data_IF_642788645836
#
_entry.id   IF_642788645836
#
_cell.length_a   1.000
_cell.length_b   1.000
_cell.length_c   1.000
_cell.angle_alpha   90.00
_cell.angle_beta   90.00
_cell.angle_gamma   90.00
#
_symmetry.space_group_name_H-M   'P 1'
#
loop_
_entity.id
_entity.type
_entity.pdbx_description
1 polymer ?
#
# COMPACT_ATOMS: atom_id res chain seq x y z
N UNK A 1 6.87 18.60 -7.42
CA UNK A 1 6.39 17.96 -6.01
C UNK A 1 5.08 18.61 -5.48
N UNK A 2 4.43 17.60 -5.04
CA UNK A 2 3.06 17.79 -4.42
C UNK A 2 2.76 18.79 -3.55
N UNK A 3 1.77 19.39 -2.92
CA UNK A 3 0.92 20.52 -2.84
C UNK A 3 1.83 20.18 -1.16
N UNK A 4 2.84 19.60 -0.78
CA UNK A 4 3.17 18.56 0.37
C UNK A 4 4.06 20.42 1.25
N UNK A 5 3.42 20.62 2.74
CA UNK A 5 4.15 21.96 3.07
C UNK A 5 3.38 23.08 3.48
N UNK A 6 2.17 23.37 2.28
CA UNK A 6 1.87 24.51 2.45
C UNK A 6 0.71 24.96 3.57
N UNK A 7 0.76 24.10 4.15
CA UNK A 7 -0.59 24.03 5.40
C UNK A 7 -1.68 23.87 5.05
N UNK A 8 -1.98 23.19 3.87
CA UNK A 8 -3.37 22.62 3.35
C UNK A 8 -3.84 21.28 3.28
N UNK A 9 -5.19 21.20 3.88
CA UNK A 9 -5.78 19.66 3.60
C UNK A 9 -5.99 19.47 2.07
N UNK A 10 -5.61 18.35 1.76
CA UNK A 10 -6.40 17.94 0.92
C UNK A 10 -6.52 16.19 0.83
N UNK A 11 -7.59 15.72 -0.02
CA UNK A 11 -7.53 14.14 -0.34
C UNK A 11 -6.46 13.97 -1.47
N UNK A 12 -5.78 14.99 -1.78
CA UNK A 12 -4.89 14.85 -3.27
C UNK A 12 -5.42 14.33 -4.81
N UNK A 13 -5.06 13.78 -5.82
CA UNK A 13 -5.55 13.84 -7.04
C UNK A 13 -6.76 12.66 -6.81
N UNK A 14 -6.38 11.55 -6.25
CA UNK A 14 -7.24 10.12 -6.42
C UNK A 14 -8.76 10.49 -5.06
N UNK A 15 -8.05 11.72 -4.58
CA UNK A 15 -9.62 12.00 -3.36
C UNK A 15 -10.62 13.20 -3.78
N UNK A 16 -9.89 13.93 -4.92
CA UNK A 16 -10.61 15.26 -5.83
C UNK A 16 -11.22 14.31 -7.31
N UNK A 17 -10.42 13.39 -7.64
CA UNK A 17 -11.79 12.89 -8.69
C UNK A 17 -12.89 12.04 -8.30
N UNK A 18 -12.45 10.95 -7.16
CA UNK A 18 -13.87 10.25 -6.43
C UNK A 18 -14.78 11.52 -5.55
N UNK A 19 -14.15 12.47 -5.35
CA UNK A 19 -15.48 13.28 -4.54
C UNK A 19 -16.28 13.96 -6.02
N UNK A 20 -15.49 14.52 -6.92
CA UNK A 20 -16.19 14.72 -8.24
C UNK A 20 -17.25 13.73 -8.41
N UNK A 21 -17.25 12.43 -8.65
CA UNK A 21 -18.01 11.52 -9.03
C UNK A 21 -19.31 11.26 -7.87
N UNK A 22 -18.89 11.13 -6.79
CA UNK A 22 -19.85 11.54 -5.93
C UNK A 22 -20.77 12.56 -5.71
N UNK A 23 -20.17 13.60 -6.78
CA UNK A 23 -21.01 15.10 -6.55
C UNK A 23 -22.07 14.53 -7.47
N UNK A 24 -21.81 13.89 -8.59
CA UNK A 24 -22.38 13.24 -9.41
C UNK A 24 -23.42 12.14 -9.44
N UNK A 25 -22.94 11.65 -8.20
CA UNK A 25 -23.73 10.25 -8.02
C UNK A 25 -23.92 10.17 -6.13
N UNK A 26 -24.89 11.87 -5.70
CA UNK A 26 -24.83 11.93 -4.26
C UNK A 26 -25.34 10.62 -3.71
N UNK A 27 -26.29 9.57 -4.25
CA UNK A 27 -26.94 8.33 -3.64
C UNK A 27 -25.86 7.18 -3.76
N UNK A 28 -24.53 7.22 -3.97
CA UNK A 28 -23.36 6.14 -3.79
C UNK A 28 -22.15 6.59 -3.10
N UNK A 29 -22.29 6.29 -2.24
CA UNK A 29 -20.76 5.60 -1.21
C UNK A 29 -19.34 5.21 -2.08
N UNK A 30 -19.08 6.69 -2.80
CA UNK A 30 -17.74 6.15 -3.33
C UNK A 30 -16.49 5.49 -2.40
N UNK A 31 -15.76 4.79 -2.26
CA UNK A 31 -14.03 4.54 -1.70
C UNK A 31 -13.90 4.32 -3.00
N UNK A 32 -12.22 4.42 -2.66
CA UNK A 32 -10.77 4.49 -3.32
C UNK A 32 -9.53 3.80 -2.58
N UNK A 33 -9.33 2.61 -3.74
CA UNK A 33 -8.16 2.23 -2.62
C UNK A 33 -7.09 2.15 -3.05
N UNK A 34 -5.96 2.52 -2.99
CA UNK A 34 -4.93 2.21 -3.66
C UNK A 34 -4.33 1.10 -3.82
N UNK A 35 -3.99 0.44 -4.99
CA UNK A 35 -2.96 -0.54 -4.85
C UNK A 35 -1.72 -0.89 -4.23
N UNK A 36 -1.06 -1.76 -4.83
CA UNK A 36 0.63 -2.22 -4.39
C UNK A 36 1.34 -1.26 -5.50
N UNK A 37 1.90 0.23 -4.97
CA UNK A 37 2.09 1.51 -5.74
C UNK A 37 3.30 1.64 -4.99
N UNK A 38 3.98 1.35 -4.10
CA UNK A 38 5.06 1.70 -3.29
C UNK A 38 6.59 1.95 -4.04
N UNK A 39 6.02 1.25 -5.41
CA UNK A 39 7.40 1.64 -6.12
C UNK A 39 6.65 2.62 -7.33
N UNK A 40 5.36 2.99 -7.33
CA UNK A 40 4.61 3.90 -8.23
C UNK A 40 4.54 5.62 -8.05
N UNK A 41 5.80 6.10 -8.69
CA UNK A 41 5.43 7.49 -8.80
C UNK A 41 4.34 7.95 -8.98
N UNK A 42 3.96 9.11 -9.22
CA UNK A 42 3.03 10.40 -10.52
C UNK A 42 3.97 11.10 -11.05
N UNK A 43 5.18 10.78 -11.21
CA UNK A 43 6.10 11.65 -11.48
C UNK A 43 6.35 11.87 -12.93
N UNK A 44 5.79 10.95 -13.72
CA UNK A 44 5.89 10.93 -15.17
C UNK A 44 4.80 12.10 -15.53
N UNK A 45 3.64 12.35 -14.62
CA UNK A 45 2.49 13.17 -14.76
C UNK A 45 2.16 14.32 -14.36
N UNK A 46 3.06 14.30 -13.35
CA UNK A 46 3.21 15.65 -12.14
C UNK A 46 4.43 15.88 -11.73
N UNK A 47 4.70 16.94 -12.81
CA UNK A 47 5.73 18.01 -12.30
C UNK A 47 5.81 18.59 -10.73
N UNK A 48 4.45 19.10 -10.35
CA UNK A 48 4.24 19.60 -9.13
C UNK A 48 3.75 20.97 -9.61
N UNK A 49 3.43 21.02 -10.98
CA UNK A 49 2.75 22.51 -11.05
C UNK A 49 1.25 22.31 -10.39
N UNK A 50 0.14 23.21 -10.23
CA UNK A 50 -0.98 23.20 -10.05
C UNK A 50 -1.91 22.69 -11.32
N UNK A 51 -1.16 22.83 -12.24
CA UNK A 51 -1.97 22.47 -13.54
C UNK A 51 -1.75 20.85 -13.42
N UNK A 52 -0.54 20.06 -13.60
CA UNK A 52 -0.60 18.48 -13.52
C UNK A 52 -1.37 18.32 -12.65
N UNK A 53 -1.48 18.60 -11.64
CA UNK A 53 -2.46 17.80 -10.36
C UNK A 53 -4.05 17.97 -11.13
N UNK A 54 -4.28 18.78 -11.63
CA UNK A 54 -5.77 19.05 -12.40
C UNK A 54 -5.87 18.27 -13.41
N UNK A 55 -4.64 18.21 -14.47
CA UNK A 55 -4.16 16.65 -15.17
C UNK A 55 -5.22 15.80 -14.89
N UNK A 56 -4.03 15.26 -13.90
CA UNK A 56 -3.77 13.61 -12.89
C UNK A 56 -5.32 13.63 -12.54
N UNK A 57 -6.06 14.69 -11.59
CA UNK A 57 -7.30 14.25 -11.10
C UNK A 57 -8.65 14.15 -12.14
N UNK A 58 -8.04 14.89 -13.16
CA UNK A 58 -9.21 14.68 -14.44
C UNK A 58 -9.00 13.43 -15.32
N UNK A 59 -7.61 12.93 -15.55
CA UNK A 59 -7.35 11.52 -15.85
C UNK A 59 -7.78 9.93 -14.89
N UNK A 60 -7.88 10.10 -13.46
CA UNK A 60 -8.49 9.53 -12.39
C UNK A 60 -9.82 9.70 -12.49
N UNK A 61 -10.69 10.70 -12.58
CA UNK A 61 -11.65 10.74 -12.48
C UNK A 61 -12.26 9.93 -13.80
N UNK A 62 -12.13 10.31 -15.16
CA UNK A 62 -12.23 9.58 -16.42
C UNK A 62 -12.21 8.44 -16.29
N UNK A 63 -11.23 7.54 -15.60
CA UNK A 63 -10.88 6.16 -15.63
C UNK A 63 -12.12 5.78 -14.54
N UNK A 64 -12.34 6.31 -13.22
CA UNK A 64 -13.32 5.79 -12.26
C UNK A 64 -14.83 6.00 -13.27
N UNK A 65 -15.16 7.01 -13.94
CA UNK A 65 -16.31 6.55 -14.65
C UNK A 65 -16.47 6.39 -15.40
N UNK A 66 -15.24 5.70 -16.38
CA UNK A 66 -15.15 4.45 -17.44
C UNK A 66 -15.45 2.94 -16.79
N UNK A 67 -14.90 2.88 -15.93
CA UNK A 67 -14.80 1.59 -14.89
C UNK A 67 -16.36 1.42 -14.29
N UNK A 68 -16.69 2.42 -14.11
CA UNK A 68 -18.23 2.75 -13.61
C UNK A 68 -19.18 2.45 -14.71
N UNK A 69 -19.12 2.49 -15.97
CA UNK A 69 -20.08 2.40 -16.94
C UNK A 69 -19.90 0.99 -17.74
N UNK A 70 -18.86 0.23 -17.40
CA UNK A 70 -18.25 -1.37 -17.40
C UNK A 70 -18.90 -2.32 -16.61
N UNK A 71 -19.46 -1.67 -15.42
CA UNK A 71 -20.02 -2.58 -13.91
C UNK A 71 -21.17 -3.61 -14.86
N UNK A 72 -20.58 -4.93 -14.20
CA UNK A 72 -21.58 -6.00 -14.85
C UNK A 72 -22.16 -6.45 -13.37
N UNK A 73 -23.46 -5.72 -12.78
CA UNK A 73 -23.79 -6.52 -11.68
C UNK A 73 -24.09 -7.63 -11.44
N UNK A 74 -23.91 -8.62 -10.22
CA UNK A 74 -24.12 -9.70 -10.18
C UNK A 74 -25.15 -10.16 -8.88
N UNK A 75 -25.67 -10.85 -8.65
CA UNK A 75 -26.14 -11.39 -7.06
C UNK A 75 -24.95 -11.69 -6.59
N UNK A 76 -24.70 -11.18 -5.29
CA UNK A 76 -24.33 -12.15 -4.30
C UNK A 76 -24.17 -13.58 -4.11
N UNK A 77 -23.88 -14.59 -4.46
CA UNK A 77 -23.86 -16.15 -4.34
C UNK A 77 -23.35 -16.57 -2.85
N UNK A 78 -21.75 -15.90 -2.67
CA UNK A 78 -21.32 -16.55 -1.59
C UNK A 78 -20.32 -15.50 -1.30
N UNK A 79 -19.68 -14.58 0.13
CA UNK A 79 -19.03 -14.30 0.63
C UNK A 79 -18.12 -14.56 1.55
N UNK A 80 -16.77 -14.37 1.77
CA UNK A 80 -15.57 -15.01 2.86
C UNK A 80 -14.64 -13.83 2.52
N UNK A 81 -14.48 -13.78 3.96
CA UNK A 81 -13.15 -13.06 4.73
C UNK A 81 -12.58 -14.04 5.05
N UNK A 82 -10.93 -13.99 4.89
CA UNK A 82 -9.96 -14.85 5.12
C UNK A 82 -8.98 -13.95 5.45
N UNK A 83 -8.07 -13.99 6.46
CA UNK A 83 -7.28 -13.46 7.20
C UNK A 83 -6.06 -14.51 6.96
N UNK A 84 -3.99 -13.65 7.07
CA UNK A 84 -2.89 -14.85 7.15
C UNK A 84 -2.11 -14.00 7.72
N UNK A 85 -1.61 -14.80 9.11
CA UNK A 85 -0.79 -13.89 9.80
C UNK A 85 1.00 -14.48 9.96
N UNK A 86 1.25 -13.69 10.15
CA UNK A 86 3.24 -13.83 9.76
C UNK A 86 4.04 -12.94 10.68
N UNK A 87 4.65 -13.23 11.25
CA UNK A 87 5.77 -12.50 11.99
C UNK A 87 6.74 -12.26 10.79
N UNK A 88 7.51 -10.83 10.30
CA UNK A 88 8.35 -10.45 9.31
C UNK A 88 9.87 -10.70 10.03
N UNK A 89 10.74 -10.63 9.52
CA UNK A 89 11.70 -10.06 9.87
C UNK A 89 12.40 -8.86 10.28
N UNK A 90 13.06 -8.12 10.87
CA UNK A 90 13.43 -6.68 11.03
C UNK A 90 14.57 -6.94 9.73
N UNK A 91 14.83 -5.41 9.37
CA UNK A 91 16.16 -4.93 7.91
C UNK A 91 17.17 -5.20 9.08
N UNK A 92 17.91 -6.08 8.70
CA UNK A 92 19.09 -6.31 9.82
C UNK A 92 20.13 -5.13 9.67
N UNK A 93 20.19 -3.87 8.88
CA UNK A 93 20.82 -2.63 8.46
C UNK A 93 20.63 -1.65 10.04
N UNK A 94 18.95 -2.32 10.65
CA UNK A 94 18.71 -1.25 11.65
C UNK A 94 18.53 -2.15 12.96
N UNK A 95 19.24 -1.61 13.74
CA UNK A 95 19.21 -2.19 15.81
C UNK A 95 18.53 -1.53 16.58
N UNK A 96 17.68 -1.93 17.53
CA UNK A 96 17.01 -1.22 18.28
C UNK A 96 18.10 -0.08 19.22
N UNK A 97 19.59 -0.31 19.26
CA UNK A 97 20.26 0.22 20.13
C UNK A 97 20.99 1.98 19.17
N UNK A 98 21.05 1.50 17.77
CA UNK A 98 21.47 2.24 16.67
C UNK A 98 20.10 3.43 16.36
N UNK A 99 18.98 2.74 16.38
CA UNK A 99 17.79 3.66 16.45
C UNK A 99 17.19 4.54 17.48
N UNK A 100 17.77 3.63 18.57
CA UNK A 100 17.01 4.85 19.72
C UNK A 100 17.94 5.36 20.30
N UNK A 101 19.36 5.63 19.79
CA UNK A 101 20.52 6.74 19.64
C UNK A 101 19.79 7.77 18.68
N UNK A 102 19.71 7.43 17.57
CA UNK A 102 19.11 8.81 16.20
C UNK A 102 18.02 9.36 17.32
N UNK A 103 17.17 8.80 17.89
CA UNK A 103 15.37 9.39 17.96
C UNK A 103 15.58 10.47 19.27
N UNK A 104 16.27 9.37 20.00
CA UNK A 104 17.05 10.25 21.22
C UNK A 104 18.18 11.84 21.56
N UNK A 105 18.34 11.74 20.20
CA UNK A 105 19.27 13.28 20.01
C UNK A 105 18.67 14.15 19.47
N UNK A 106 18.69 14.93 20.62
CA UNK A 106 17.82 16.33 20.27
C UNK A 106 18.40 17.01 19.21
N UNK A 107 19.71 16.80 19.03
CA UNK A 107 20.60 17.69 17.91
C UNK A 107 19.84 17.72 16.66
N UNK A 108 18.99 16.48 16.76
CA UNK A 108 18.92 15.72 14.92
C UNK A 108 17.67 16.58 14.75
N UNK A 109 17.68 17.20 13.35
CA UNK A 109 16.36 17.69 13.14
C UNK A 109 14.96 16.47 13.29
N UNK A 110 13.97 17.13 13.48
CA UNK A 110 12.94 16.00 13.42
C UNK A 110 12.48 15.12 12.64
N UNK A 111 12.51 14.97 11.74
CA UNK A 111 12.47 13.67 10.42
C UNK A 111 13.42 12.53 10.75
N UNK A 112 14.74 13.37 11.19
CA UNK A 112 15.83 12.44 11.64
C UNK A 112 15.69 11.78 13.05
N UNK A 113 14.57 12.08 13.41
CA UNK A 113 14.45 11.75 15.63
C UNK A 113 12.80 10.61 14.96
N UNK A 114 12.04 11.20 14.02
CA UNK A 114 10.61 10.49 13.60
C UNK A 114 11.31 9.43 13.10
N UNK A 115 11.74 9.11 11.93
CA UNK A 115 12.00 7.91 11.11
C UNK A 115 12.60 6.30 12.36
N UNK A 116 13.77 7.18 12.85
CA UNK A 116 14.49 6.03 14.04
C UNK A 116 13.33 5.48 15.16
N UNK A 117 12.51 6.60 15.26
CA UNK A 117 10.99 6.50 16.61
C UNK A 117 10.62 4.92 15.73
N UNK A 118 10.04 5.40 14.49
CA UNK A 118 8.93 4.29 13.76
C UNK A 118 9.66 3.21 13.82
N UNK A 119 10.93 2.87 13.26
CA UNK A 119 12.12 1.52 13.52
C UNK A 119 12.16 1.51 14.66
N UNK A 120 12.23 1.79 15.61
CA UNK A 120 12.38 1.24 17.26
C UNK A 120 10.84 0.83 17.45
N UNK A 121 9.60 1.31 16.95
CA UNK A 121 8.53 0.97 17.56
C UNK A 121 8.61 -0.55 16.65
N UNK A 122 8.73 -0.63 15.77
CA UNK A 122 8.88 -1.91 14.33
C UNK A 122 9.41 -2.88 15.05
N UNK A 123 10.61 -2.39 15.37
CA UNK A 123 11.36 -3.86 15.80
C UNK A 123 11.24 -4.62 17.35
N UNK A 124 10.67 -3.37 18.27
CA UNK A 124 10.16 -3.90 19.57
C UNK A 124 8.70 -4.62 19.37
N UNK A 125 7.81 -4.30 18.24
CA UNK A 125 6.62 -4.76 17.81
C UNK A 125 7.53 -6.65 16.68
N UNK A 126 7.94 -6.51 16.71
CA UNK A 126 8.88 -7.86 15.81
C UNK A 126 9.28 -8.89 17.38
N UNK A 127 9.69 -8.30 17.86
CA UNK A 127 10.14 -8.58 19.27
C UNK A 127 9.07 -9.34 20.18
N UNK A 128 8.25 -8.88 19.71
CA UNK A 128 6.83 -8.94 21.18
C UNK A 128 5.92 -9.74 20.35
N UNK A 129 6.60 -10.31 18.47
CA UNK A 129 5.76 -11.73 17.54
C UNK A 129 4.36 -10.88 17.23
N UNK A 130 4.36 -9.78 17.32
CA UNK A 130 2.88 -8.81 17.46
C UNK A 130 3.25 -9.12 15.40
N UNK A 131 1.93 -10.15 14.63
CA UNK A 131 2.32 -10.32 13.28
C UNK A 131 1.75 -9.26 12.20
N UNK A 132 2.08 -9.25 11.04
CA UNK A 132 1.49 -8.93 10.23
C UNK A 132 0.21 -9.37 9.79
N UNK A 133 -0.84 -9.12 9.12
CA UNK A 133 -1.88 -9.53 8.86
C UNK A 133 -2.20 -9.42 7.17
N UNK A 134 -2.54 -10.14 6.49
CA UNK A 134 -2.87 -9.77 5.07
C UNK A 134 -4.15 -10.64 5.29
N UNK A 135 -5.35 -10.07 4.13
CA UNK A 135 -6.60 -10.46 3.97
C UNK A 135 -6.92 -10.38 2.89
N UNK A 136 -7.96 -11.52 2.35
CA UNK A 136 -8.90 -11.08 1.66
C UNK A 136 -10.61 -10.89 1.94
N UNK A 137 -10.81 -10.50 0.98
CA UNK A 137 -12.34 -10.04 0.79
C UNK A 137 -12.98 -11.20 -0.34
N UNK A 138 -13.65 -12.52 -0.26
CA UNK A 138 -13.85 -12.95 -1.59
C UNK A 138 -15.63 -12.56 -1.99
N UNK A 139 -15.88 -12.43 -2.98
CA UNK A 139 -17.15 -12.08 -3.31
C UNK A 139 -17.53 -12.74 -5.12
N UNK A 140 -18.35 -13.90 -4.95
CA UNK A 140 -18.35 -14.84 -6.26
C UNK A 140 -16.84 -15.21 -6.35
N UNK A 141 -16.63 -14.82 -7.96
CA UNK A 141 -15.44 -14.74 -8.43
C UNK A 141 -14.91 -13.43 -8.44
N UNK A 142 -14.71 -12.25 -7.74
CA UNK A 142 -13.90 -11.06 -7.44
C UNK A 142 -13.07 -11.77 -5.90
N UNK A 143 -11.77 -11.47 -5.67
CA UNK A 143 -11.09 -10.82 -4.38
C UNK A 143 -10.83 -9.41 -4.13
N UNK A 144 -10.86 -9.30 -2.76
CA UNK A 144 -9.94 -7.84 -2.50
C UNK A 144 -9.12 -8.01 -1.81
N UNK A 145 -7.91 -8.16 -2.45
CA UNK A 145 -6.19 -8.23 -1.52
C UNK A 145 -5.85 -7.19 -1.01
N UNK A 146 -5.99 -7.28 0.75
CA UNK A 146 -5.62 -6.45 1.33
C UNK A 146 -3.96 -6.58 2.02
N UNK A 147 -3.19 -5.88 1.49
CA UNK A 147 -1.69 -5.98 1.59
C UNK A 147 -1.04 -4.79 2.80
N UNK A 148 0.00 -5.36 3.23
CA UNK A 148 0.20 -3.81 4.21
C UNK A 148 1.26 -2.89 3.52
N UNK A 149 1.30 -2.26 4.07
CA UNK A 149 2.40 -0.77 4.34
C UNK A 149 2.44 -0.38 2.25
N UNK A 150 3.42 0.26 2.25
CA UNK A 150 3.88 0.43 0.58
C UNK A 150 4.65 -0.83 0.17
N UNK A 151 3.95 -1.72 -0.29
CA UNK A 151 3.84 -2.88 -1.01
C UNK A 151 4.12 -2.42 -2.30
N UNK A 152 5.25 -3.35 -2.91
CA UNK A 152 5.77 -3.12 -4.35
C UNK A 152 4.71 -3.31 -5.57
N UNK A 153 4.32 -3.01 -7.14
CA UNK A 153 3.22 -3.26 -7.70
C UNK A 153 3.43 -4.98 -7.88
N UNK A 154 4.66 -5.71 -8.01
CA UNK A 154 5.11 -6.86 -8.21
C UNK A 154 4.34 -7.84 -7.92
N UNK A 155 3.57 -7.37 -6.40
CA UNK A 155 2.76 -8.24 -5.41
C UNK A 155 1.75 -8.49 -5.96
N UNK A 156 0.97 -7.36 -6.57
CA UNK A 156 -0.54 -7.05 -7.28
C UNK A 156 -0.43 -7.91 -8.13
N UNK A 157 0.61 -7.84 -9.02
CA UNK A 157 0.54 -8.24 -10.78
C UNK A 157 1.21 -10.19 -10.44
N UNK A 158 1.60 -10.19 -9.42
CA UNK A 158 1.82 -11.91 -9.22
C UNK A 158 0.46 -12.58 -8.54
N UNK A 159 -0.18 -11.49 -7.94
CA UNK A 159 -1.68 -12.19 -7.51
C UNK A 159 -2.53 -12.24 -8.40
N UNK A 160 -2.43 -11.46 -8.94
CA UNK A 160 -3.25 -11.97 -10.45
C UNK A 160 -2.93 -12.73 -11.29
N UNK A 161 -1.33 -13.43 -11.55
CA UNK A 161 -1.13 -14.34 -12.57
C UNK A 161 -1.59 -15.66 -11.27
N UNK A 162 -1.41 -15.79 -10.52
CA UNK A 162 -1.76 -17.12 -9.44
C UNK A 162 -3.67 -17.07 -9.15
N UNK A 163 -4.15 -16.21 -9.34
CA UNK A 163 -5.75 -16.00 -9.66
C UNK A 163 -6.13 -16.75 -10.56
N UNK A 164 -6.50 -17.55 -11.70
CA UNK A 164 -6.69 -17.95 -12.37
C UNK A 164 -8.65 -18.07 -12.64
N UNK A 165 -8.87 -17.14 -13.78
CA UNK A 165 -10.18 -17.51 -13.38
C UNK A 165 -11.04 -16.57 -12.97
N UNK A 166 -10.03 -15.24 -11.75
CA UNK A 166 -10.86 -14.93 -10.95
C UNK A 166 -9.98 -13.73 -10.94
N UNK A 167 -11.08 -12.59 -10.90
CA UNK A 167 -10.26 -10.87 -10.79
C UNK A 167 -10.05 -10.72 -9.25
N UNK A 168 -8.90 -10.40 -9.55
CA UNK A 168 -8.08 -9.98 -8.20
C UNK A 168 -7.87 -8.40 -7.95
N UNK A 169 -8.56 -7.51 -7.19
CA UNK A 169 -8.64 -6.07 -6.85
C UNK A 169 -7.33 -6.03 -5.77
N UNK A 170 -6.54 -5.06 -5.82
CA UNK A 170 -5.56 -5.68 -4.82
C UNK A 170 -5.77 -3.68 -3.82
N UNK A 171 -6.15 -3.64 -2.01
CA UNK A 171 -6.12 -2.41 -1.55
C UNK A 171 -4.51 -3.18 -0.60
N UNK A 172 -3.74 -1.84 -1.41
CA UNK A 172 -2.38 -1.44 0.04
C UNK A 172 -2.40 -0.40 0.64
N UNK A 173 -1.66 -0.34 1.29
CA UNK A 173 -1.65 0.52 2.57
C UNK A 173 -2.19 0.26 3.41
N UNK A 174 -2.34 -0.72 3.76
CA UNK A 174 -2.72 -1.26 5.43
C UNK A 174 -2.08 -0.97 6.47
N UNK A 175 -1.31 -2.10 7.34
CA UNK A 175 -0.93 -2.02 8.31
C UNK A 175 0.76 -1.01 7.98
N UNK A 176 0.82 -0.36 8.18
CA UNK A 176 2.35 0.79 7.46
C UNK A 176 3.63 0.53 8.68
N UNK A 177 3.80 -0.60 9.12
CA UNK A 177 5.11 -0.73 10.27
C UNK A 177 6.01 -1.19 9.47
N UNK A 178 6.24 -2.22 8.41
CA UNK A 178 6.87 -2.16 7.16
C UNK A 178 7.43 -0.62 6.54
N UNK A 179 6.39 0.19 6.76
CA UNK A 179 7.02 1.37 5.57
C UNK A 179 6.69 0.92 4.48
N UNK A 180 7.98 0.17 3.55
CA UNK A 180 8.21 0.24 2.34
C UNK A 180 8.26 -1.51 2.14
N UNK A 181 7.53 -2.23 1.28
CA UNK A 181 8.00 -3.54 1.32
C UNK A 181 8.19 -3.72 -0.36
N UNK A 182 9.80 -3.74 -0.56
CA UNK A 182 10.21 -4.11 -1.67
C UNK A 182 10.20 -5.65 -2.03
N UNK A 183 10.30 -6.19 -3.04
CA UNK A 183 10.64 -7.68 -3.85
C UNK A 183 12.09 -7.66 -2.71
N UNK A 184 12.30 -9.45 -2.94
CA UNK A 184 13.99 -9.45 -2.17
C UNK A 184 14.59 -9.26 -3.40
N UNK A 185 13.97 -9.21 -4.72
CA UNK A 185 14.95 -8.96 -6.10
C UNK A 185 15.66 -7.28 -5.87
N UNK A 186 14.54 -6.60 -4.98
CA UNK A 186 14.92 -5.08 -5.35
C UNK A 186 16.18 -4.54 -4.58
N UNK A 187 16.32 -5.55 -3.75
CA UNK A 187 17.41 -4.94 -2.48
C UNK A 187 18.59 -4.88 -2.74
N UNK A 188 19.26 -5.55 -3.28
CA UNK A 188 20.14 -5.41 -4.56
C UNK A 188 20.35 -3.94 -5.28
N UNK A 189 19.38 -3.63 -5.99
CA UNK A 189 19.15 -2.58 -6.60
C UNK A 189 19.26 -1.14 -5.46
N UNK A 190 19.19 -1.21 -4.85
CA UNK A 190 18.87 0.09 -3.78
C UNK A 190 17.90 0.72 -4.12
N UNK A 191 18.00 2.05 -3.91
CA UNK A 191 17.35 3.30 -4.41
C UNK A 191 16.18 3.86 -3.03
N UNK A 192 15.37 4.54 -2.93
CA UNK A 192 14.84 4.99 -1.73
C UNK A 192 13.97 4.08 -0.79
N UNK A 193 13.22 3.11 -1.40
CA UNK A 193 11.79 2.66 -1.21
C UNK A 193 13.30 1.31 -0.12
N UNK A 194 13.77 1.01 -0.57
CA UNK A 194 14.94 -0.28 -0.05
C UNK A 194 15.53 0.27 1.14
N UNK A 195 16.09 1.58 0.92
CA UNK A 195 16.63 1.99 2.26
C UNK A 195 16.09 2.93 3.10
N UNK A 196 14.79 2.04 3.24
CA UNK A 196 14.11 3.19 4.33
C UNK A 196 13.05 1.46 4.35
N UNK A 197 13.11 0.51 4.11
CA UNK A 197 12.09 -0.25 3.86
C UNK A 197 12.83 -1.16 5.47
N UNK A 198 11.78 -1.73 6.56
CA UNK A 198 11.77 -1.89 7.89
C UNK A 198 12.23 -3.02 7.87
N UNK A 199 11.81 -3.84 6.78
CA UNK A 199 11.99 -5.48 7.00
C UNK A 199 12.83 -5.75 5.89
N UNK A 200 13.30 -7.44 6.20
CA UNK A 200 14.48 -7.78 5.68
C UNK A 200 13.95 -8.45 4.29
N UNK A 201 14.56 -8.81 3.39
CA UNK A 201 14.34 -9.45 2.29
C UNK A 201 13.27 -10.42 2.14
N UNK A 202 13.35 -11.53 3.52
CA UNK A 202 12.87 -12.79 3.66
C UNK A 202 11.45 -12.19 4.09
N UNK A 203 10.72 -11.06 4.06
CA UNK A 203 9.52 -10.07 3.49
C UNK A 203 8.54 -10.66 2.13
N UNK A 204 9.38 -10.50 1.14
CA UNK A 204 9.26 -11.06 -0.14
C UNK A 204 8.29 -12.44 -0.26
N UNK A 205 8.77 -13.87 0.33
CA UNK A 205 8.24 -15.51 -0.06
C UNK A 205 7.59 -14.97 1.47
N UNK A 206 7.90 -14.58 2.47
CA UNK A 206 6.66 -14.43 3.22
C UNK A 206 5.18 -13.86 2.61
N UNK A 207 5.06 -12.37 2.12
CA UNK A 207 4.29 -12.38 1.83
C UNK A 207 3.93 -12.45 0.65
N UNK A 208 4.09 -13.30 -0.24
CA UNK A 208 4.11 -14.14 -1.90
C UNK A 208 3.08 -15.63 -0.60
N UNK A 209 3.92 -15.91 0.04
CA UNK A 209 2.84 -17.52 0.87
C UNK A 209 1.47 -17.18 1.22
N UNK A 210 1.81 -16.09 1.78
CA UNK A 210 0.51 -15.63 2.44
C UNK A 210 -0.25 -15.21 1.35
N UNK A 211 -0.47 -14.54 0.66
CA UNK A 211 -1.36 -14.19 -0.86
C UNK A 211 -1.55 -15.49 -1.20
N UNK A 212 -0.64 -16.28 -2.21
CA UNK A 212 -0.79 -17.65 -2.32
C UNK A 212 -1.71 -18.78 -1.35
N UNK A 213 -2.07 -18.59 -0.54
CA UNK A 213 -2.92 -19.02 0.62
C UNK A 213 -4.13 -18.48 0.89
N UNK A 214 -4.60 -16.94 0.57
CA UNK A 214 -5.43 -16.26 0.84
C UNK A 214 -6.15 -16.90 -0.81
N UNK A 215 -5.37 -16.85 -2.00
CA UNK A 215 -6.40 -16.84 -3.16
C UNK A 215 -6.72 -18.27 -3.54
N UNK A 216 -5.98 -19.35 -2.87
CA UNK A 216 -6.42 -20.89 -2.37
C UNK A 216 -7.90 -20.75 -2.28
N UNK A 217 -7.87 -20.33 -0.87
CA UNK A 217 -8.70 -20.75 0.11
C UNK A 217 -10.28 -20.02 -0.68
N UNK A 218 -9.95 -19.61 -1.90
CA UNK A 218 -11.40 -18.68 -2.57
C UNK A 218 -12.37 -19.45 -3.12
#
# INVERSE_FOLDING_TARGET
MSHYGKGHVSSDFPGLARKRLQTEEPGCAHIYFTGAAGNIGAGKYNDGSPEARVALTARVYEAMTAAGRELKPEPVRAAAWRAHEFVPEVNPAFTLESETALYRNEKNAPANRIRPAMRAAWIRRVEKRVPLVLSALHVNAVTLLHLPAESFVEYQLRAQELAEGRFVATAAYGDGGPWYIPTAAAFPQGGYEVSVANCAPSMDPAMMAGIAELLRAA
#
